data_IF_259140298055
#
_entry.id   IF_259140298055
#
_cell.length_a   1.000
_cell.length_b   1.000
_cell.length_c   1.000
_cell.angle_alpha   90.00
_cell.angle_beta   90.00
_cell.angle_gamma   90.00
#
_symmetry.space_group_name_H-M   'P 1'
#
loop_
_entity.id
_entity.type
_entity.pdbx_description
1 polymer ?
#
# COMPACT_ATOMS: atom_id res chain seq x y z
N UNK A 1 -10.49 12.00 27.43
CA UNK A 1 -10.61 10.97 26.11
C UNK A 1 -10.12 9.37 26.35
N UNK A 2 -10.98 9.00 25.70
CA UNK A 2 -10.87 7.16 26.51
C UNK A 2 -9.52 6.65 25.82
N UNK A 3 -9.23 5.64 26.52
CA UNK A 3 -7.70 4.78 25.85
C UNK A 3 -7.99 4.17 24.55
N UNK A 4 -7.21 4.25 24.11
CA UNK A 4 -7.40 3.29 22.84
C UNK A 4 -7.66 2.35 22.78
N UNK A 5 -8.04 1.26 22.18
CA UNK A 5 -8.33 -0.11 21.90
C UNK A 5 -6.97 -0.69 21.85
N UNK A 6 -6.90 -1.86 22.56
CA UNK A 6 -5.69 -3.04 22.97
C UNK A 6 -6.16 -3.63 21.12
N UNK A 7 -6.88 -3.92 20.79
CA UNK A 7 -7.09 -4.76 19.82
C UNK A 7 -7.73 -3.67 18.38
N UNK A 8 -8.04 -4.02 17.10
CA UNK A 8 -8.73 -3.51 16.18
C UNK A 8 -9.02 -4.63 15.48
N UNK A 9 -10.34 -5.14 15.48
CA UNK A 9 -10.94 -5.94 14.38
C UNK A 9 -10.96 -5.79 12.94
N UNK A 10 -10.53 -4.38 12.36
CA UNK A 10 -10.33 -4.32 11.24
C UNK A 10 -9.57 -2.92 11.07
N UNK A 11 -8.39 -3.32 10.65
CA UNK A 11 -7.51 -1.95 9.54
C UNK A 11 -8.21 -1.89 8.14
N UNK A 12 -8.14 -0.95 7.61
CA UNK A 12 -8.12 -0.65 6.34
C UNK A 12 -6.98 0.59 6.20
N UNK A 13 -6.19 0.06 4.73
CA UNK A 13 -5.43 0.77 4.03
C UNK A 13 -5.68 1.14 2.65
N UNK A 14 -5.81 2.75 2.51
CA UNK A 14 -5.86 2.83 1.03
C UNK A 14 -4.50 3.64 0.81
N UNK A 15 -4.27 3.57 -0.32
CA UNK A 15 -2.98 3.86 -0.87
C UNK A 15 -3.70 4.47 -2.71
N UNK A 16 -2.79 5.67 -2.31
CA UNK A 16 -3.08 6.62 -3.60
C UNK A 16 -1.98 6.57 -4.61
N UNK A 17 -2.05 6.83 -6.13
CA UNK A 17 -1.17 6.97 -6.64
C UNK A 17 -0.15 8.37 -6.72
N UNK A 18 0.77 8.22 -7.17
CA UNK A 18 1.54 9.50 -7.12
C UNK A 18 1.19 10.76 -7.06
N UNK A 19 1.49 11.03 -5.83
CA UNK A 19 1.48 12.73 -5.59
C UNK A 19 2.35 13.38 -4.02
N UNK A 20 3.14 14.16 -4.80
CA UNK A 20 3.81 14.95 -3.54
C UNK A 20 3.37 15.47 -2.59
N UNK A 21 3.76 15.65 -1.30
CA UNK A 21 2.93 16.43 -0.52
C UNK A 21 2.39 17.65 -0.90
N UNK A 22 3.16 18.74 -1.30
CA UNK A 22 2.90 20.20 -1.32
C UNK A 22 1.56 19.79 -2.70
N UNK A 23 1.24 18.64 -3.24
CA UNK A 23 -0.02 18.68 -4.22
C UNK A 23 -1.18 18.53 -3.05
N UNK A 24 -0.77 17.76 -2.59
CA UNK A 24 -2.16 17.19 -1.57
C UNK A 24 -2.14 18.36 -0.08
N UNK A 25 -1.17 18.32 0.69
CA UNK A 25 -1.86 19.24 1.86
C UNK A 25 -1.65 20.76 1.38
N UNK A 26 -2.84 21.29 2.13
CA UNK A 26 -3.31 22.44 1.89
C UNK A 26 -4.20 22.76 0.16
N UNK A 27 -4.03 21.61 -0.31
CA UNK A 27 -4.71 21.90 -1.71
C UNK A 27 -6.74 21.65 -1.61
N UNK A 28 -6.56 22.73 -2.29
CA UNK A 28 -8.68 22.99 -2.37
C UNK A 28 -9.18 21.27 -3.25
N UNK A 29 -7.91 21.20 -4.28
CA UNK A 29 -8.40 19.58 -4.92
C UNK A 29 -8.65 18.18 -4.36
N UNK A 30 -8.16 18.53 -3.04
CA UNK A 30 -7.83 17.34 -1.85
C UNK A 30 -8.60 17.52 -0.89
N UNK A 31 -9.63 18.21 -0.89
CA UNK A 31 -10.37 18.93 0.05
C UNK A 31 -10.60 17.83 1.23
N UNK A 32 -11.04 16.64 0.73
CA UNK A 32 -11.31 15.31 1.71
C UNK A 32 -10.05 14.96 2.76
N UNK A 33 -9.20 14.88 1.91
CA UNK A 33 -8.16 14.41 2.67
C UNK A 33 -7.26 15.54 3.54
N UNK A 34 -7.22 16.31 3.18
CA UNK A 34 -7.20 17.73 4.12
C UNK A 34 -7.63 17.67 5.24
N UNK A 35 -9.29 17.53 5.37
CA UNK A 35 -9.73 17.41 6.24
C UNK A 35 -9.51 16.50 7.11
N UNK A 36 -9.20 15.12 6.91
CA UNK A 36 -9.19 13.97 7.75
C UNK A 36 -7.38 14.39 8.07
N UNK A 37 -6.55 15.30 7.59
CA UNK A 37 -5.40 15.21 8.08
C UNK A 37 -4.99 16.34 9.29
N UNK A 38 -6.00 17.31 9.71
CA UNK A 38 -6.54 18.48 10.51
C UNK A 38 -7.43 17.42 11.71
N UNK A 39 -8.63 16.74 11.48
CA UNK A 39 -8.97 15.84 12.15
C UNK A 39 -8.38 14.70 12.68
N UNK A 40 -7.57 14.28 12.22
CA UNK A 40 -6.49 13.20 13.15
C UNK A 40 -4.86 13.33 12.88
N UNK A 41 -4.42 12.47 12.50
CA UNK A 41 -2.82 12.45 12.22
C UNK A 41 -2.46 12.76 10.73
N UNK A 42 -1.63 13.36 10.77
CA UNK A 42 -0.33 13.30 9.69
C UNK A 42 0.71 13.46 9.59
N UNK A 43 1.63 12.20 9.10
CA UNK A 43 3.06 12.34 8.90
C UNK A 43 3.33 12.81 8.07
N UNK A 44 4.16 14.03 8.79
CA UNK A 44 4.80 14.92 7.70
C UNK A 44 6.08 14.53 6.86
N UNK A 45 6.62 13.81 7.39
CA UNK A 45 8.12 13.18 7.54
C UNK A 45 7.93 11.93 7.31
N UNK A 46 7.12 11.21 6.24
CA UNK A 46 7.00 10.13 5.83
C UNK A 46 7.79 10.16 4.09
N UNK A 47 8.35 8.72 4.29
CA UNK A 47 8.77 8.95 2.46
C UNK A 47 9.22 7.88 2.08
N UNK A 48 8.96 7.57 0.41
CA UNK A 48 9.68 6.69 -0.08
C UNK A 48 11.10 5.89 -0.16
N UNK A 49 11.04 4.68 0.26
CA UNK A 49 11.84 3.18 0.49
C UNK A 49 12.95 3.54 -0.84
N UNK A 50 12.40 3.77 -1.84
CA UNK A 50 13.06 3.65 -3.52
C UNK A 50 12.23 3.61 -4.06
N UNK A 51 13.06 4.01 -5.52
CA UNK A 51 12.20 4.37 -6.66
C UNK A 51 13.05 2.84 -7.81
N UNK A 52 12.11 2.18 -8.29
CA UNK A 52 10.83 2.77 -8.49
C UNK A 52 9.44 2.57 -7.83
N UNK A 53 7.94 2.10 -8.02
CA UNK A 53 7.40 2.21 -7.15
C UNK A 53 6.98 0.96 -6.25
N UNK A 54 7.33 -0.39 -7.05
CA UNK A 54 7.44 -1.96 -6.67
C UNK A 54 7.72 -2.10 -5.01
N UNK A 55 9.16 -1.86 -5.09
CA UNK A 55 10.15 -1.82 -3.70
C UNK A 55 9.66 -1.09 -2.42
N UNK A 56 8.34 -0.08 -2.84
CA UNK A 56 7.68 0.60 -1.61
C UNK A 56 6.63 -0.35 -1.35
N UNK A 57 5.68 -0.47 -2.15
CA UNK A 57 4.85 -1.74 -1.79
C UNK A 57 5.27 -3.17 -1.02
N UNK A 58 6.16 -3.85 -1.38
CA UNK A 58 7.00 -4.58 -0.71
C UNK A 58 7.28 -4.16 0.64
N UNK A 59 8.52 -2.95 0.71
CA UNK A 59 8.65 -2.69 2.04
C UNK A 59 7.73 -2.58 3.07
N UNK A 60 6.68 -1.79 2.28
CA UNK A 60 5.18 -1.25 3.12
C UNK A 60 4.52 -2.78 3.77
N UNK A 61 4.72 -3.79 3.23
CA UNK A 61 4.00 -5.39 3.74
C UNK A 61 5.46 -6.21 4.17
N UNK A 62 5.96 -6.13 4.29
CA UNK A 62 7.11 -7.04 4.62
C UNK A 62 8.40 -6.27 5.09
N UNK A 63 8.65 -5.11 5.38
CA UNK A 63 9.53 -4.20 5.93
C UNK A 63 10.64 -3.97 6.01
N UNK A 64 11.15 -4.36 4.45
CA UNK A 64 12.29 -4.05 3.63
C UNK A 64 11.62 -4.11 2.15
N UNK A 65 12.92 -3.14 1.05
CA UNK A 65 12.55 -3.82 -0.25
C UNK A 65 13.05 -5.23 -0.62
N UNK A 66 13.23 -5.78 0.21
CA UNK A 66 13.76 -7.47 -0.30
C UNK A 66 14.42 -7.79 -1.73
N UNK A 67 15.97 -6.59 -1.87
CA UNK A 67 16.73 -6.16 -2.39
C UNK A 67 16.09 -6.10 -4.08
N UNK A 68 14.64 -5.33 -4.51
CA UNK A 68 13.91 -5.32 -5.61
C UNK A 68 14.27 -4.05 -5.72
N UNK A 69 14.71 -3.78 -7.13
CA UNK A 69 15.38 -2.26 -7.34
C UNK A 69 14.75 -2.02 -8.71
N UNK A 70 12.92 -2.81 -9.52
CA UNK A 70 12.38 -2.45 -10.58
C UNK A 70 11.12 -2.94 -9.91
N UNK A 71 10.21 -2.36 -11.31
CA UNK A 71 8.69 -2.68 -11.51
C UNK A 71 8.14 -3.84 -12.16
N UNK A 72 9.63 -4.89 -12.60
CA UNK A 72 9.02 -6.20 -12.68
C UNK A 72 7.94 -7.39 -11.92
N UNK A 73 6.76 -7.94 -12.87
CA UNK A 73 5.85 -9.00 -12.67
C UNK A 73 6.20 -9.68 -10.98
N UNK A 74 4.97 -10.42 -10.41
CA UNK A 74 5.65 -11.61 -9.35
C UNK A 74 6.41 -12.56 -10.17
N UNK A 75 6.46 -12.80 -11.57
CA UNK A 75 6.76 -13.94 -12.03
C UNK A 75 8.72 -13.77 -12.01
N UNK A 76 9.35 -12.51 -12.20
CA UNK A 76 10.68 -12.09 -11.69
C UNK A 76 10.77 -11.87 -10.23
N UNK A 77 10.02 -11.90 -9.51
CA UNK A 77 10.23 -11.81 -8.12
C UNK A 77 9.12 -12.41 -6.90
N UNK A 78 9.61 -13.80 -6.91
CA UNK A 78 8.73 -14.61 -6.13
C UNK A 78 9.40 -14.03 -4.64
N UNK A 79 8.71 -13.75 -3.94
CA UNK A 79 9.32 -13.80 -2.04
C UNK A 79 8.82 -14.70 -1.79
N UNK A 80 9.37 -15.31 -0.33
CA UNK A 80 9.01 -16.44 0.67
C UNK A 80 9.21 -15.74 1.49
N UNK A 81 8.70 -14.00 2.47
CA UNK A 81 9.38 -13.65 3.43
C UNK A 81 7.95 -13.59 4.15
N UNK A 82 8.29 -13.13 5.53
CA UNK A 82 6.57 -12.52 6.25
C UNK A 82 6.31 -11.55 6.02
N UNK A 83 5.26 -11.18 6.05
CA UNK A 83 4.30 -10.08 5.71
C UNK A 83 3.40 -9.79 6.15
N UNK A 84 2.67 -8.70 6.47
CA UNK A 84 1.44 -8.49 7.12
C UNK A 84 0.57 -9.51 6.79
N UNK A 85 0.22 -10.00 5.57
CA UNK A 85 -0.44 -10.80 5.14
C UNK A 85 -0.60 -11.94 5.43
N UNK A 86 0.92 -12.74 5.59
CA UNK A 86 1.19 -13.94 6.19
C UNK A 86 0.34 -14.08 7.65
N UNK A 87 0.83 -12.98 8.97
CA UNK A 87 0.30 -12.85 9.82
C UNK A 87 -1.06 -12.97 10.51
N UNK A 88 -1.79 -12.62 9.28
CA UNK A 88 -3.36 -12.06 9.81
C UNK A 88 -4.03 -13.51 9.51
N UNK A 89 -3.57 -14.79 9.14
CA UNK A 89 -4.16 -15.92 9.04
C UNK A 89 -5.09 -16.23 8.14
N UNK A 90 -5.36 -17.68 7.45
CA UNK A 90 -7.01 -17.66 6.90
C UNK A 90 -8.05 -17.16 6.38
N UNK A 91 -6.98 -16.13 5.37
CA UNK A 91 -8.17 -15.57 4.68
C UNK A 91 -8.56 -13.51 5.67
N UNK A 92 -7.84 -13.18 6.55
CA UNK A 92 -7.72 -12.27 7.60
C UNK A 92 -7.22 -10.91 7.01
N UNK A 93 -6.83 -11.38 5.57
CA UNK A 93 -6.41 -9.73 4.07
C UNK A 93 -6.92 -10.08 3.50
N UNK A 94 -7.40 -8.75 2.40
CA UNK A 94 -8.05 -8.45 1.25
C UNK A 94 -7.33 -7.29 0.76
N UNK A 95 -6.75 -7.28 -0.16
CA UNK A 95 -6.37 -6.34 -1.60
C UNK A 95 -7.28 -6.10 -2.44
N UNK A 96 -7.82 -4.68 -2.28
CA UNK A 96 -8.52 -4.70 -3.57
C UNK A 96 -8.60 -3.73 -4.43
N UNK A 97 -7.57 -4.06 -5.67
CA UNK A 97 -7.46 -3.67 -6.44
C UNK A 97 -8.01 -2.74 -7.67
N UNK A 98 -7.62 -1.72 -8.39
CA UNK A 98 -8.04 -1.05 -9.28
C UNK A 98 -7.88 -2.04 -10.66
N UNK A 99 -9.61 -2.68 -10.76
CA UNK A 99 -9.31 -3.33 -12.18
C UNK A 99 -9.31 -4.53 -12.03
N UNK A 100 -8.38 -4.63 -11.45
CA UNK A 100 -7.80 -6.34 -11.28
C UNK A 100 -8.96 -7.72 -12.14
N UNK A 101 -8.85 -8.07 -12.85
CA UNK A 101 -9.28 -9.34 -13.82
C UNK A 101 -9.87 -10.23 -13.13
N UNK A 102 -9.26 -10.89 -11.98
CA UNK A 102 -9.74 -11.77 -11.59
C UNK A 102 -8.58 -12.41 -10.05
N UNK A 103 -8.99 -12.79 -9.02
CA UNK A 103 -8.46 -13.07 -7.86
C UNK A 103 -6.72 -13.53 -8.46
N UNK A 104 -5.71 -13.15 -7.76
CA UNK A 104 -4.45 -13.36 -7.60
C UNK A 104 -3.88 -12.91 -8.96
N UNK A 105 -4.42 -11.92 -9.56
CA UNK A 105 -4.12 -12.04 -11.55
C UNK A 105 -2.46 -11.19 -11.19
N UNK A 106 -1.42 -11.50 -11.85
CA UNK A 106 0.06 -11.76 -12.15
C UNK A 106 0.40 -10.55 -12.66
N UNK A 107 -0.39 -10.08 -13.90
CA UNK A 107 0.22 -9.15 -14.82
C UNK A 107 -0.34 -8.04 -15.10
N UNK A 108 -0.22 -6.74 -15.36
CA UNK A 108 -0.70 -5.50 -15.80
C UNK A 108 -1.46 -6.17 -16.89
N UNK A 109 -3.26 -5.19 -16.56
CA UNK A 109 -4.33 -5.53 -17.11
C UNK A 109 -5.29 -3.96 -17.20
N UNK A 110 -5.29 -3.37 -18.24
CA UNK A 110 -5.83 -2.02 -18.32
C UNK A 110 -5.58 -1.04 -17.47
N UNK A 111 -6.06 -0.85 -16.77
CA UNK A 111 -5.72 0.26 -15.46
C UNK A 111 -4.92 -0.79 -14.04
N UNK A 112 -4.98 -1.76 -14.22
CA UNK A 112 -4.70 -2.65 -13.28
C UNK A 112 -3.10 -2.63 -13.33
N UNK A 113 -2.38 -2.49 -12.64
CA UNK A 113 -1.08 -2.33 -11.99
C UNK A 113 -0.71 -3.56 -11.57
N UNK A 114 0.30 -5.05 -11.59
CA UNK A 114 0.40 -5.83 -10.40
C UNK A 114 1.54 -5.44 -9.61
N UNK A 115 2.42 -4.28 -10.17
CA UNK A 115 3.44 -3.50 -9.19
C UNK A 115 2.47 -3.03 -8.10
N UNK A 116 1.57 -2.77 -7.94
CA UNK A 116 0.96 -2.00 -7.16
C UNK A 116 0.27 -3.20 -5.62
N UNK A 117 0.50 -4.28 -5.94
CA UNK A 117 -0.54 -5.26 -5.14
C UNK A 117 0.80 -6.40 -4.82
N UNK A 118 1.02 -5.83 -3.37
CA UNK A 118 2.23 -6.57 -3.05
C UNK A 118 2.23 -8.12 -2.45
N UNK A 119 0.55 -8.56 -2.87
CA UNK A 119 -0.18 -9.59 -2.16
C UNK A 119 0.59 -11.18 -3.42
N UNK A 120 0.38 -10.57 -4.75
CA UNK A 120 0.46 -11.38 -5.44
C UNK A 120 2.21 -11.74 -5.92
N UNK A 121 2.60 -10.84 -4.92
CA UNK A 121 4.43 -11.35 -5.42
C UNK A 121 5.24 -12.28 -3.84
#
# INVERSE_FOLDING_TARGET
>A
MSAPPLSYDHVVWIVMENRAYGQIVGSADAPYINQLAREHGLASNFYAEAHPSLPNYIAMTSGSTQDIADDNPPADHRLNVPSIFSLLGGGGSRSLEESMPSNCYQTDSGQYAVRHNPQVY
#
